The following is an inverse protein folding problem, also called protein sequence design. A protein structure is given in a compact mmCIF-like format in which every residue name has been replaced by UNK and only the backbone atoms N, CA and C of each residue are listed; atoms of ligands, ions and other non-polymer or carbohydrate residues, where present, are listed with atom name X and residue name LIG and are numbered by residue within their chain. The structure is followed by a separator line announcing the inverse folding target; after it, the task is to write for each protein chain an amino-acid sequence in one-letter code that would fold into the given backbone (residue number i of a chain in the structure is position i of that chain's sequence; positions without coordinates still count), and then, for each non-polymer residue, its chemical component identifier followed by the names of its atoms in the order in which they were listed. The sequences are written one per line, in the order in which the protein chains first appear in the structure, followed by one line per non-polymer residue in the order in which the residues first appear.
data_IF_601923330947
#
_entry.id   IF_601923330947
#
_cell.length_a   1.000
_cell.length_b   1.000
_cell.length_c   1.000
_cell.angle_alpha   90.00
_cell.angle_beta   90.00
_cell.angle_gamma   90.00
#
_symmetry.space_group_name_H-M   'P 1'
#
loop_
_entity.id
_entity.type
_entity.pdbx_description
1 polymer ?
#
# COMPACT_ATOMS: atom_id res chain seq x y z
N UNK A 1 -13.59 13.39 33.10
CA UNK A 1 -14.12 12.56 32.19
C UNK A 1 -12.94 12.49 31.17
N UNK A 2 -12.62 11.24 30.35
CA UNK A 2 -12.21 11.63 29.12
C UNK A 2 -12.84 10.09 28.39
N UNK A 3 -12.71 10.78 26.61
CA UNK A 3 -13.30 9.82 25.92
C UNK A 3 -11.70 9.26 24.94
N UNK A 4 -11.73 8.04 24.56
CA UNK A 4 -10.78 7.82 23.74
C UNK A 4 -11.47 7.11 22.34
N UNK A 5 -11.24 7.59 21.18
CA UNK A 5 -11.95 7.28 20.17
C UNK A 5 -11.42 5.81 18.83
N UNK A 6 -11.57 4.78 19.08
CA UNK A 6 -10.39 3.33 18.67
C UNK A 6 -11.38 2.61 17.81
N UNK A 7 -12.07 3.63 16.60
CA UNK A 7 -12.97 3.28 15.35
C UNK A 7 -12.27 3.18 14.28
N UNK A 8 -10.98 2.77 14.53
CA UNK A 8 -10.07 1.93 13.11
C UNK A 8 -9.52 3.46 12.70
N UNK A 9 -9.04 3.05 11.12
CA UNK A 9 -8.00 3.79 10.52
C UNK A 9 -7.96 3.76 8.91
N UNK A 10 -8.16 4.68 8.10
CA UNK A 10 -7.83 4.99 7.25
C UNK A 10 -6.51 5.27 6.20
N UNK A 11 -6.47 4.84 5.24
CA UNK A 11 -4.92 5.60 4.11
C UNK A 11 -4.86 6.97 4.22
N UNK A 12 -4.35 7.60 4.06
CA UNK A 12 -3.67 8.97 3.92
C UNK A 12 -4.60 9.53 2.61
N UNK A 13 -5.45 10.56 2.24
CA UNK A 13 -5.57 10.74 1.32
C UNK A 13 -4.79 11.57 0.65
N UNK A 14 -3.76 11.99 0.85
CA UNK A 14 -3.05 13.55 0.44
C UNK A 14 -2.27 12.27 -1.00
N UNK A 15 -1.79 10.99 -0.52
CA UNK A 15 -1.14 10.51 -1.61
C UNK A 15 -1.64 9.92 -2.53
N UNK A 16 -2.88 9.63 -2.99
CA UNK A 16 -3.76 9.44 -3.78
C UNK A 16 -3.96 10.55 -4.34
N UNK A 17 -4.55 11.63 -4.04
CA UNK A 17 -4.87 12.98 -4.40
C UNK A 17 -3.50 14.09 -5.15
N UNK A 18 -2.48 14.18 -4.20
CA UNK A 18 -0.97 14.87 -5.31
C UNK A 18 -0.60 13.82 -6.18
N UNK A 19 -0.59 12.51 -5.92
CA UNK A 19 0.32 11.44 -7.02
C UNK A 19 -0.38 11.31 -7.99
N UNK A 20 -0.52 11.90 -9.13
CA UNK A 20 -0.57 11.16 -10.31
C UNK A 20 -0.31 9.95 -11.03
N UNK A 21 -0.89 9.30 -11.28
CA UNK A 21 -1.08 7.69 -11.88
C UNK A 21 -0.82 6.95 -10.53
N UNK A 22 -1.44 7.00 -9.26
CA UNK A 22 -1.82 6.19 -8.16
C UNK A 22 -3.40 5.86 -8.34
N UNK A 23 -3.55 4.68 -8.56
CA UNK A 23 -5.24 4.37 -8.37
C UNK A 23 -5.23 3.86 -6.92
N UNK A 24 -6.40 3.91 -6.28
CA UNK A 24 -7.00 3.74 -5.40
C UNK A 24 -8.84 2.79 -5.50
N UNK A 25 -8.35 1.84 -4.49
CA UNK A 25 -9.94 1.19 -4.80
C UNK A 25 -11.10 2.06 -3.69
N UNK A 26 -12.21 2.05 -3.59
CA UNK A 26 -13.28 3.04 -2.76
C UNK A 26 -12.78 2.70 -1.17
N UNK A 27 -12.00 2.09 -0.88
CA UNK A 27 -11.57 2.49 0.71
C UNK A 27 -10.19 3.41 0.47
N UNK A 28 -9.96 3.95 -0.48
CA UNK A 28 -8.71 4.83 -0.29
C UNK A 28 -7.55 3.69 -0.37
N UNK A 29 -7.17 2.55 -0.28
CA UNK A 29 -6.20 1.66 -0.23
C UNK A 29 -5.38 2.04 -2.28
N UNK A 30 -4.17 1.02 -1.89
CA UNK A 30 -3.70 1.68 -3.35
C UNK A 30 -4.06 0.32 -4.20
N UNK A 31 -4.21 -0.02 -5.55
CA UNK A 31 -4.67 -1.14 -6.14
C UNK A 31 -2.73 -1.16 -6.85
N UNK A 32 -2.91 -2.68 -6.55
CA UNK A 32 -1.63 -3.51 -6.57
C UNK A 32 -1.77 -4.35 -7.66
N UNK A 33 -0.49 -4.57 -7.94
CA UNK A 33 -0.47 -6.28 -8.86
C UNK A 33 0.04 -6.93 -7.61
N UNK A 34 -0.96 -8.47 -7.57
CA UNK A 34 -0.58 -9.14 -6.27
C UNK A 34 0.32 -9.92 -6.39
N UNK A 35 0.96 -9.97 -7.70
CA UNK A 35 2.16 -10.57 -7.41
C UNK A 35 3.45 -9.90 -7.58
N UNK A 36 3.93 -8.27 -7.73
CA UNK A 36 4.74 -7.74 -7.69
C UNK A 36 4.86 -6.60 -6.83
N UNK A 37 3.70 -6.26 -5.89
CA UNK A 37 3.20 -5.60 -5.34
C UNK A 37 3.50 -4.06 -6.07
N UNK A 38 3.22 -4.08 -7.56
CA UNK A 38 3.93 -3.12 -8.10
C UNK A 38 2.30 -1.76 -8.35
N UNK A 39 2.29 -0.68 -7.72
CA UNK A 39 0.89 -0.27 -8.34
C UNK A 39 0.88 0.28 -9.68
N UNK A 40 -0.40 0.86 -9.77
CA UNK A 40 -0.42 1.35 -11.23
C UNK A 40 0.81 2.55 -11.87
N UNK A 41 1.50 2.86 -11.43
CA UNK A 41 2.49 3.30 -11.97
C UNK A 41 3.21 3.17 -12.03
N UNK A 42 4.22 3.06 -12.81
CA UNK A 42 6.12 1.96 -13.23
C UNK A 42 6.81 2.70 -11.74
N UNK A 43 7.51 1.80 -11.65
CA UNK A 43 8.28 1.87 -10.54
C UNK A 43 7.87 2.22 -9.24
N UNK A 44 6.58 2.40 -9.00
CA UNK A 44 6.08 2.39 -7.67
C UNK A 44 5.39 1.58 -6.87
N UNK A 45 5.81 0.86 -5.76
CA UNK A 45 5.21 -0.50 -4.69
C UNK A 45 4.87 0.31 -4.12
N UNK A 46 3.97 -0.77 -3.00
CA UNK A 46 2.83 -0.55 -1.62
C UNK A 46 2.78 -1.89 -1.33
N UNK A 47 2.73 -2.00 0.00
CA UNK A 47 2.41 -2.79 0.94
C UNK A 47 1.36 -2.69 2.19
N UNK A 48 1.12 -3.70 2.96
CA UNK A 48 0.66 -3.57 4.57
C UNK A 48 -0.49 -2.97 3.97
N UNK A 49 -1.40 -1.98 4.94
CA UNK A 49 -2.67 -1.88 5.32
C UNK A 49 -2.60 -1.05 4.48
N UNK A 50 -1.63 0.03 3.53
CA UNK A 50 -1.53 0.84 2.44
C UNK A 50 -2.29 0.24 1.53
N UNK A 51 -2.21 -1.16 1.14
CA UNK A 51 -2.90 -1.87 0.19
C UNK A 51 -4.64 -2.69 0.30
N UNK A 52 -4.19 -3.10 1.81
CA UNK A 52 -5.23 -3.96 1.67
C UNK A 52 -6.09 -3.37 3.25
N UNK A 53 -6.35 -1.78 3.92
CA UNK A 53 -6.54 -1.63 4.87
C UNK A 53 -5.84 -2.32 6.74
N UNK A 54 -6.54 -2.00 7.09
CA UNK A 54 -6.00 -2.35 8.85
C UNK A 54 -6.05 -3.88 8.31
N UNK A 55 -4.53 -4.27 8.25
CA UNK A 55 -4.17 -6.11 8.65
C UNK A 55 -3.43 -6.35 9.60
N UNK A 56 -2.76 -7.05 9.39
CA UNK A 56 -2.06 -8.17 10.59
C UNK A 56 0.02 -7.67 10.52
N UNK A 57 0.40 -7.77 11.02
CA UNK A 57 1.93 -7.20 10.98
C UNK A 57 2.64 -8.40 9.53
N UNK A 58 2.39 -10.06 9.77
CA UNK A 58 2.81 -10.45 8.79
C UNK A 58 2.70 -10.45 7.78
N UNK A 59 1.56 -9.87 7.60
CA UNK A 59 0.89 -9.71 5.90
C UNK A 59 1.57 -8.77 5.41
N UNK A 60 1.79 -7.28 6.03
CA UNK A 60 2.26 -6.21 5.84
C UNK A 60 4.33 -6.63 5.36
N UNK A 61 4.55 -7.55 6.00
CA UNK A 61 5.82 -7.99 6.16
C UNK A 61 6.20 -8.92 5.03
N UNK A 62 5.09 -10.01 4.36
CA UNK A 62 5.02 -10.60 3.58
C UNK A 62 5.37 -9.50 2.18
N UNK A 63 4.40 -8.75 2.20
CA UNK A 63 4.60 -8.26 1.31
C UNK A 63 5.43 -7.11 0.76
N UNK A 64 6.08 -6.67 1.63
CA UNK A 64 7.57 -5.49 1.65
C UNK A 64 8.51 -6.39 1.13
N UNK A 65 8.44 -8.08 1.34
CA UNK A 65 9.39 -8.81 0.88
C UNK A 65 9.00 -8.90 -0.36
N UNK A 66 8.05 -9.29 -0.64
CA UNK A 66 7.32 -9.19 -2.71
C UNK A 66 7.80 -8.15 -2.93
N UNK A 67 7.60 -7.08 -2.72
CA UNK A 67 7.78 -5.74 -3.06
C UNK A 67 9.84 -5.60 -3.29
N UNK A 68 10.23 -6.47 -2.52
CA UNK A 68 11.67 -5.74 -2.03
C UNK A 68 11.98 -6.91 -3.57
N UNK A 69 11.87 -7.50 -3.72
CA UNK A 69 12.30 -8.88 -4.49
C UNK A 69 11.79 -8.20 -5.79
N UNK A 70 10.84 -7.88 -6.11
CA UNK A 70 10.44 -6.98 -7.43
C UNK A 70 11.24 -5.86 -7.97
N UNK A 71 11.17 -4.70 -6.37
CA UNK A 71 11.95 -3.97 -6.98
C UNK A 71 13.43 -4.27 -7.32
N UNK A 72 14.46 -5.50 -6.89
CA UNK A 72 15.39 -5.31 -7.63
C UNK A 72 15.43 -5.78 -9.06
N UNK A 73 14.17 -6.78 -8.95
CA UNK A 73 14.64 -7.88 -10.71
C UNK A 73 14.17 -6.19 -11.57
N UNK A 74 13.21 -4.76 -10.66
CA UNK A 74 13.26 -3.96 -11.72
C UNK A 74 14.30 -3.05 -12.32
N UNK A 75 15.05 -3.58 -11.33
CA UNK A 75 16.46 -2.22 -11.18
C UNK A 75 17.84 -3.08 -11.79
N UNK A 76 17.44 -4.41 -12.26
CA UNK A 76 18.39 -5.07 -12.72
C UNK A 76 18.54 -4.67 -14.28
N UNK A 77 17.40 -4.42 -14.60
CA UNK A 77 17.41 -4.31 -16.01
C UNK A 77 17.44 -2.89 -16.45
#
# INVERSE_FOLDING_TARGET
DTVVMSIGTSPNPLIRSTTKGLETNRKGCLVVNEETMQTTREGIYAGGDAVTGAATVILAMGAGKKAAESIHEYLKK
#
